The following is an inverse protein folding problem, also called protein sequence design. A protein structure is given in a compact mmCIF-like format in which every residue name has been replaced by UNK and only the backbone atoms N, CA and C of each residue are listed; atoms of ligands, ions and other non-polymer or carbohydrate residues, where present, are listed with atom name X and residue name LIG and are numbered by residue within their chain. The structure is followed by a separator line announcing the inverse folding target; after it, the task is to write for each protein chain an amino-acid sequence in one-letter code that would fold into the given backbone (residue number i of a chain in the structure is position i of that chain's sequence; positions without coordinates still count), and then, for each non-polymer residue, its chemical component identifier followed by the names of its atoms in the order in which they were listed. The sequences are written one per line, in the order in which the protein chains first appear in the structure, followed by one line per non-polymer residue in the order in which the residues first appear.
data_IF_252925425356
#
_entry.id   IF_252925425356
#
_cell.length_a   1.000
_cell.length_b   1.000
_cell.length_c   1.000
_cell.angle_alpha   90.00
_cell.angle_beta   90.00
_cell.angle_gamma   90.00
#
_symmetry.space_group_name_H-M   'P 1'
#
loop_
_entity.id
_entity.type
_entity.pdbx_description
1 polymer ?
#
# COMPACT_ATOMS: atom_id res chain seq x y z
N UNK A 1 -27.25 -3.02 -13.88
CA UNK A 1 -25.91 -2.52 -13.00
C UNK A 1 -26.16 -1.82 -11.79
N UNK A 2 -26.04 -2.06 -10.74
CA UNK A 2 -26.30 -1.62 -9.42
C UNK A 2 -25.04 -0.50 -8.39
N UNK A 3 -25.16 0.96 -8.77
CA UNK A 3 -23.71 1.58 -8.42
C UNK A 3 -22.87 0.62 -7.61
N UNK A 4 -23.53 0.60 -6.65
CA UNK A 4 -22.35 -0.27 -5.53
C UNK A 4 -21.29 -1.67 -6.31
N UNK A 5 -22.32 -2.21 -7.03
CA UNK A 5 -21.53 -2.93 -7.67
C UNK A 5 -20.14 -2.65 -8.90
N UNK A 6 -20.00 -1.39 -9.13
CA UNK A 6 -19.31 -0.90 -9.61
C UNK A 6 -17.88 -0.27 -8.84
N UNK A 7 -18.20 -0.68 -7.49
CA UNK A 7 -17.35 0.33 -6.61
C UNK A 7 -16.69 -1.07 -5.97
N UNK A 8 -16.88 -2.85 -6.10
CA UNK A 8 -16.30 -3.86 -5.67
C UNK A 8 -15.42 -3.91 -6.40
N UNK A 9 -13.96 -4.41 -5.63
CA UNK A 9 -12.61 -4.29 -5.70
C UNK A 9 -12.28 -5.75 -5.17
N UNK A 10 -12.96 -6.22 -5.26
CA UNK A 10 -12.81 -7.98 -5.09
C UNK A 10 -11.99 -8.46 -6.11
N UNK A 11 -10.85 -9.60 -5.76
CA UNK A 11 -10.64 -10.05 -6.65
C UNK A 11 -9.15 -9.21 -7.33
N UNK A 12 -8.98 -7.81 -6.77
CA UNK A 12 -7.94 -6.96 -7.43
C UNK A 12 -7.05 -6.48 -6.36
N UNK A 13 -5.87 -6.52 -6.80
CA UNK A 13 -4.47 -5.56 -5.80
C UNK A 13 -4.40 -4.24 -6.27
N UNK A 14 -4.90 -3.37 -4.94
CA UNK A 14 -4.20 -2.18 -4.73
C UNK A 14 -2.77 -1.74 -4.00
N UNK A 15 -2.06 -1.44 -4.68
CA UNK A 15 -0.78 -0.94 -4.79
C UNK A 15 -1.18 0.83 -4.10
N UNK A 16 -0.64 1.18 -3.07
CA UNK A 16 -0.84 2.24 -2.51
C UNK A 16 0.43 3.20 -1.40
N UNK A 17 0.76 4.15 -2.34
CA UNK A 17 2.31 4.80 -2.39
C UNK A 17 1.98 5.53 -1.44
N UNK A 18 2.39 5.37 0.08
CA UNK A 18 1.82 6.82 1.30
C UNK A 18 1.06 6.59 1.66
N UNK A 19 0.68 5.33 1.91
CA UNK A 19 -0.82 5.04 2.43
C UNK A 19 -0.34 4.25 3.98
N UNK A 20 0.84 5.21 4.69
CA UNK A 20 0.88 4.87 5.93
C UNK A 20 0.41 5.94 6.82
N UNK A 21 -0.05 7.00 6.27
CA UNK A 21 -0.68 8.01 7.28
C UNK A 21 -1.68 9.26 6.06
N UNK A 22 -2.09 9.75 6.95
CA UNK A 22 -3.13 10.51 6.48
C UNK A 22 -4.45 9.89 5.38
N UNK A 23 -4.24 10.52 4.14
CA UNK A 23 -5.53 9.85 3.38
C UNK A 23 -5.35 8.70 2.99
N UNK A 24 -3.92 8.35 2.02
CA UNK A 24 -3.24 6.87 1.66
C UNK A 24 -4.06 6.21 2.75
N UNK A 25 -3.80 6.18 4.07
CA UNK A 25 -4.50 5.41 5.00
C UNK A 25 -6.28 4.94 4.45
N UNK A 26 -6.81 6.36 4.35
CA UNK A 26 -8.48 6.16 4.59
C UNK A 26 -8.57 5.47 3.23
N UNK A 27 -7.86 5.80 2.11
CA UNK A 27 -8.02 4.74 1.10
C UNK A 27 -7.22 3.47 1.26
N UNK A 28 -6.62 2.90 1.89
CA UNK A 28 -6.42 2.17 1.75
C UNK A 28 -7.24 0.80 2.88
N UNK A 29 -7.72 1.60 3.72
CA UNK A 29 -9.26 0.90 4.71
C UNK A 29 -10.25 0.14 3.67
N UNK A 30 -10.60 1.86 2.75
CA UNK A 30 -11.74 1.75 1.92
C UNK A 30 -11.26 0.31 0.51
N UNK A 31 -10.51 0.58 0.07
CA UNK A 31 -9.97 -0.77 -0.94
C UNK A 31 -10.03 -1.73 -0.14
N UNK A 32 -10.01 -2.48 1.15
CA UNK A 32 -9.99 -3.31 1.63
C UNK A 32 -12.04 -3.62 2.04
N UNK A 33 -12.07 -2.62 2.48
CA UNK A 33 -13.60 -2.93 2.39
C UNK A 33 -14.18 -3.18 1.37
N UNK A 34 -14.22 -2.38 0.20
CA UNK A 34 -14.18 -3.01 -0.90
C UNK A 34 -13.87 -4.67 -1.70
N UNK A 35 -13.23 -5.53 -1.22
CA UNK A 35 -12.82 -6.55 -1.49
C UNK A 35 -11.46 -6.29 -1.98
N UNK A 36 -10.79 -5.31 -1.74
CA UNK A 36 -9.39 -5.18 -2.53
C UNK A 36 -8.29 -6.20 -1.81
N UNK A 37 -7.32 -6.49 -2.52
CA UNK A 37 -6.16 -6.95 -1.67
C UNK A 37 -5.58 -5.31 -1.63
N UNK A 38 -4.89 -5.30 -0.77
CA UNK A 38 -3.92 -3.93 -0.20
C UNK A 38 -2.65 -4.52 -0.13
N UNK A 39 -1.69 -3.26 -0.65
CA UNK A 39 -0.30 -3.06 -0.37
C UNK A 39 0.30 -1.87 -0.37
N UNK A 40 0.73 -1.52 1.33
CA UNK A 40 1.34 -0.02 1.27
C UNK A 40 2.76 0.45 1.53
N UNK A 41 3.03 1.18 0.75
CA UNK A 41 4.37 1.47 0.61
C UNK A 41 4.54 2.59 0.79
N UNK A 42 5.42 2.92 1.88
CA UNK A 42 6.30 4.05 2.39
C UNK A 42 7.78 4.23 2.63
N UNK A 43 8.18 5.38 2.79
CA UNK A 43 9.64 5.35 3.18
C UNK A 43 9.52 4.91 4.44
N UNK A 44 8.77 5.20 5.47
CA UNK A 44 8.54 4.37 7.04
C UNK A 44 7.99 2.92 7.12
N UNK A 45 8.91 2.44 7.58
CA UNK A 45 8.77 0.80 7.67
C UNK A 45 7.65 0.36 8.71
N UNK A 46 8.28 1.16 10.01
CA UNK A 46 7.44 0.97 10.76
C UNK A 46 6.25 1.51 10.56
N UNK A 47 5.92 2.50 9.53
CA UNK A 47 4.55 2.59 10.06
C UNK A 47 3.60 2.18 8.86
N UNK A 48 4.60 1.42 8.03
CA UNK A 48 3.02 0.91 7.20
C UNK A 48 3.06 -0.28 7.50
N UNK A 49 4.28 -0.78 8.42
CA UNK A 49 3.70 -2.08 9.25
C UNK A 49 2.37 -2.18 10.51
N UNK A 50 2.46 -0.46 10.73
CA UNK A 50 1.46 -0.23 11.77
C UNK A 50 0.15 -0.57 11.02
N UNK A 51 0.34 0.20 10.02
CA UNK A 51 -1.00 0.98 9.11
C UNK A 51 -1.10 -0.49 8.69
N UNK A 52 -0.97 -1.50 8.35
CA UNK A 52 -1.06 -2.72 7.65
C UNK A 52 -1.67 -3.40 8.87
N UNK A 53 -1.55 -3.80 10.01
CA UNK A 53 -1.68 -4.68 10.99
C UNK A 53 -3.14 -3.71 11.65
N UNK A 54 -3.18 -2.68 11.39
CA UNK A 54 -4.48 -1.73 11.41
C UNK A 54 -6.01 -1.97 10.66
N UNK A 55 -5.19 -2.34 9.39
CA UNK A 55 -6.09 -2.51 8.13
C UNK A 55 -6.67 -4.19 8.50
N UNK A 56 -5.61 -4.62 8.18
CA UNK A 56 -5.96 -6.72 8.65
C UNK A 56 -7.12 -6.13 10.27
N UNK A 57 -6.94 -5.75 11.07
CA UNK A 57 -7.91 -5.92 12.22
C UNK A 57 -9.18 -5.10 11.77
N UNK A 58 -9.51 -4.68 10.65
CA UNK A 58 -10.75 -4.55 9.71
C UNK A 58 -11.38 -5.24 9.45
N UNK A 59 -12.69 -5.61 9.53
CA UNK A 59 -13.55 -6.85 9.34
C UNK A 59 -13.64 -6.44 7.32
N UNK A 60 -12.69 -6.91 7.02
CA UNK A 60 -12.52 -6.91 5.58
C UNK A 60 -13.71 -7.83 4.57
N UNK A 61 -13.62 -7.52 3.68
CA UNK A 61 -15.03 -8.86 2.81
C UNK A 61 -13.87 -9.41 1.67
N UNK A 62 -12.66 -9.79 2.02
CA UNK A 62 -11.82 -10.49 1.15
C UNK A 62 -10.80 -11.38 2.12
N UNK A 63 -10.36 -12.31 2.37
CA UNK A 63 -9.74 -13.26 2.84
C UNK A 63 -8.06 -12.14 2.54
N UNK A 64 -7.34 -11.59 3.67
CA UNK A 64 -5.95 -11.48 3.20
C UNK A 64 -5.52 -12.23 2.90
N UNK A 65 -4.84 -12.24 1.45
CA UNK A 65 -3.77 -12.18 0.73
C UNK A 65 -2.37 -12.56 1.85
N UNK A 66 -1.69 -13.54 2.03
CA UNK A 66 -1.00 -13.72 2.66
C UNK A 66 -0.08 -12.49 2.85
N UNK A 67 0.41 -12.07 3.88
CA UNK A 67 1.11 -10.70 4.47
C UNK A 67 2.24 -10.76 3.08
N UNK A 68 2.03 -10.16 1.92
CA UNK A 68 2.88 -9.52 1.11
C UNK A 68 3.65 -8.53 1.40
N UNK A 69 4.57 -8.87 2.29
CA UNK A 69 5.47 -7.97 2.86
C UNK A 69 6.88 -7.37 1.60
N UNK A 70 6.65 -6.61 1.09
CA UNK A 70 7.18 -5.95 0.18
C UNK A 70 8.47 -4.73 1.06
N UNK A 71 8.95 -5.46 2.15
CA UNK A 71 9.80 -4.83 2.34
C UNK A 71 11.27 -4.64 1.01
N UNK A 72 11.28 -4.00 0.24
CA UNK A 72 12.54 -4.51 -0.58
C UNK A 72 13.55 -4.18 0.18
N UNK A 73 14.68 -4.88 0.55
CA UNK A 73 15.43 -4.46 1.43
C UNK A 73 16.56 -3.70 0.14
N UNK A 74 16.19 -2.50 0.35
CA UNK A 74 17.31 -1.49 -0.13
C UNK A 74 17.69 -0.36 0.37
N UNK A 75 18.81 -0.59 1.28
CA UNK A 75 20.03 -0.03 1.68
C UNK A 75 20.51 1.17 0.60
N UNK A 76 19.33 2.08 0.09
CA UNK A 76 20.13 3.15 -0.58
C UNK A 76 20.81 4.51 0.37
N UNK A 77 21.64 4.14 0.74
CA UNK A 77 22.58 5.16 0.22
C UNK A 77 22.86 5.71 -1.14
N UNK A 78 22.37 7.10 -1.04
CA UNK A 78 22.38 7.64 -1.98
C UNK A 78 23.58 7.86 -2.56
N UNK A 79 24.59 7.19 -4.41
CA UNK A 79 25.40 7.59 -4.83
C UNK A 79 24.81 9.25 -5.24
N UNK A 80 25.61 9.84 -4.64
CA UNK A 80 25.71 11.74 -5.28
C UNK A 80 25.75 10.64 -6.85
N UNK A 81 24.82 10.96 -7.67
CA UNK A 81 25.28 11.43 -8.97
C UNK A 81 26.01 12.53 -9.57
N UNK A 82 27.57 12.50 -9.57
CA UNK A 82 28.04 13.45 -9.81
C UNK A 82 27.56 13.98 -11.55
N UNK A 83 27.14 14.82 -12.13
CA UNK A 83 27.30 15.33 -13.62
C UNK A 83 28.35 15.12 -14.27
N UNK A 84 28.49 14.32 -14.85
CA UNK A 84 29.80 14.13 -16.02
C UNK A 84 29.67 15.78 -16.55
N UNK A 85 31.03 16.23 -16.33
CA UNK A 85 31.30 17.49 -17.15
C UNK A 85 31.14 17.38 -18.40
N UNK A 86 30.71 18.48 -19.66
CA UNK A 86 31.32 18.54 -20.91
C UNK A 86 32.79 18.70 -21.11
N UNK A 87 33.69 18.20 -21.53
CA UNK A 87 34.71 18.48 -21.93
C UNK A 87 35.10 17.41 -22.72
#
# INVERSE_FOLDING_TARGET
MNVLDLFRLNGRTALITGGSRGLGRVFAEAFAQAGASTVIMSRDAEACQLAAMQIAALPVGAPPPSPVMSTTPTKSKTPSIRRPNSE
#
